data_IF_236718564732
#
_entry.id   IF_236718564732
#
_cell.length_a   1.000
_cell.length_b   1.000
_cell.length_c   1.000
_cell.angle_alpha   90.00
_cell.angle_beta   90.00
_cell.angle_gamma   90.00
#
_symmetry.space_group_name_H-M   'P 1'
#
loop_
_entity.id
_entity.type
_entity.pdbx_description
1 polymer ?
#
# COMPACT_ATOMS: atom_id res chain seq x y z
N UNK A 1 1.33 -41.42 35.22
CA UNK A 1 0.37 -40.57 34.63
C UNK A 1 1.08 -39.24 34.09
N UNK A 2 1.61 -38.77 33.01
CA UNK A 2 2.45 -38.03 32.21
C UNK A 2 1.64 -36.96 32.38
N UNK A 3 1.82 -35.51 32.99
CA UNK A 3 1.09 -34.18 32.71
C UNK A 3 1.03 -33.56 31.35
N UNK A 4 -0.21 -34.06 30.48
CA UNK A 4 -0.52 -32.84 29.52
C UNK A 4 -0.60 -31.44 29.70
N UNK A 5 0.64 -31.10 29.16
CA UNK A 5 1.09 -30.11 28.91
C UNK A 5 0.19 -29.17 27.27
N UNK A 6 -1.18 -28.47 27.83
CA UNK A 6 -2.21 -27.67 26.59
C UNK A 6 -0.93 -26.45 26.62
N UNK A 7 -0.51 -26.37 25.41
CA UNK A 7 0.45 -25.61 24.79
C UNK A 7 -0.68 -24.48 24.55
N UNK A 8 -0.41 -23.63 25.10
CA UNK A 8 -1.57 -22.25 24.60
C UNK A 8 -1.89 -21.60 23.11
N UNK A 9 -3.12 -21.99 22.81
CA UNK A 9 -2.86 -22.26 21.53
C UNK A 9 -2.75 -20.97 20.92
N UNK A 10 -2.37 -20.58 20.08
CA UNK A 10 -1.08 -19.60 19.47
C UNK A 10 -2.70 -18.26 18.79
N UNK A 11 -2.96 -17.66 19.63
CA UNK A 11 -4.06 -16.26 19.44
C UNK A 11 -3.78 -15.77 17.55
N UNK A 12 -4.81 -16.01 17.01
CA UNK A 12 -4.23 -15.57 15.41
C UNK A 12 -4.12 -13.63 15.76
N UNK A 13 -3.29 -13.56 15.08
CA UNK A 13 -2.33 -12.03 14.60
C UNK A 13 -3.61 -10.98 14.23
N UNK A 14 -4.66 -11.33 14.51
CA UNK A 14 -5.99 -10.46 14.39
C UNK A 14 -6.07 -9.49 15.11
N UNK A 15 -6.10 -10.50 16.54
CA UNK A 15 -6.88 -10.21 18.05
C UNK A 15 -5.52 -9.03 18.67
N UNK A 16 -4.37 -9.56 17.79
CA UNK A 16 -3.23 -8.75 18.49
C UNK A 16 -2.65 -7.24 18.07
N UNK A 17 -3.91 -7.19 16.73
CA UNK A 17 -3.64 -5.64 16.36
C UNK A 17 -4.09 -4.67 16.71
N UNK A 18 -4.21 -3.73 17.51
CA UNK A 18 -4.87 -2.27 18.15
C UNK A 18 -5.57 -1.67 16.44
N UNK A 19 -5.37 -1.58 15.82
CA UNK A 19 -5.23 -1.30 14.31
C UNK A 19 -5.00 -1.75 12.70
N UNK A 20 -5.57 -1.87 12.01
CA UNK A 20 -5.46 -2.51 10.42
C UNK A 20 -4.70 -1.83 9.59
N UNK A 21 -5.30 -0.38 9.38
CA UNK A 21 -4.90 0.37 8.55
C UNK A 21 -4.52 1.96 8.85
N UNK A 22 -3.41 2.72 8.39
CA UNK A 22 -3.14 4.36 8.67
C UNK A 22 -4.41 5.20 7.96
N UNK A 23 -4.63 6.49 8.91
CA UNK A 23 -4.95 7.36 8.33
C UNK A 23 -4.41 7.96 6.82
N UNK A 24 -5.51 8.98 6.26
CA UNK A 24 -4.45 9.59 5.24
C UNK A 24 -3.46 10.40 5.62
N UNK A 25 -3.88 11.12 6.66
CA UNK A 25 -2.54 12.06 7.71
C UNK A 25 -1.75 11.40 8.14
N UNK A 26 -1.85 9.87 8.72
CA UNK A 26 -0.37 9.21 8.66
C UNK A 26 0.25 8.98 7.49
N UNK A 27 -0.37 8.41 6.86
CA UNK A 27 0.05 8.01 5.26
C UNK A 27 1.03 9.23 4.84
N UNK A 28 0.28 10.36 4.88
CA UNK A 28 1.17 11.87 4.48
C UNK A 28 2.54 12.15 5.30
N UNK A 29 2.44 12.11 6.71
CA UNK A 29 3.59 11.56 7.88
C UNK A 29 4.63 10.76 7.05
N UNK A 30 4.02 9.56 6.86
CA UNK A 30 5.01 8.37 6.79
C UNK A 30 5.98 8.42 5.42
N UNK A 31 4.88 9.60 4.35
CA UNK A 31 6.03 9.43 3.34
C UNK A 31 6.86 10.95 3.44
N UNK A 32 6.53 11.80 3.91
CA UNK A 32 7.10 12.52 4.26
C UNK A 32 8.29 12.09 5.13
N UNK A 33 8.23 11.19 5.77
CA UNK A 33 9.19 11.05 7.27
C UNK A 33 10.55 10.32 6.02
N UNK A 34 9.47 9.30 4.98
CA UNK A 34 10.40 8.19 4.08
C UNK A 34 11.36 9.37 3.51
N UNK A 35 10.82 10.43 2.57
CA UNK A 35 11.40 11.14 1.95
C UNK A 35 13.06 11.80 2.65
N UNK A 36 12.43 12.05 3.87
CA UNK A 36 13.76 12.64 4.84
C UNK A 36 14.86 11.83 4.80
N UNK A 37 14.45 10.35 4.78
CA UNK A 37 15.46 9.30 5.19
C UNK A 37 16.75 9.20 4.35
N UNK A 38 17.72 9.39 4.00
CA UNK A 38 19.08 9.72 3.38
C UNK A 38 19.27 9.46 2.14
N UNK A 39 20.02 8.83 1.64
CA UNK A 39 20.05 8.54 0.39
C UNK A 39 18.86 8.09 -0.75
N UNK A 40 17.90 7.35 -0.24
CA UNK A 40 16.85 6.38 -0.49
C UNK A 40 15.69 7.08 -0.67
N UNK A 41 15.86 8.19 0.16
CA UNK A 41 14.47 8.89 0.31
C UNK A 41 13.48 9.22 -0.77
N UNK A 42 13.71 9.80 -1.47
CA UNK A 42 12.97 9.91 -3.37
C UNK A 42 11.94 8.58 -3.42
N UNK A 43 13.18 7.65 -3.61
CA UNK A 43 12.95 6.03 -4.10
C UNK A 43 11.53 5.53 -3.03
N UNK A 44 12.14 5.66 -2.00
CA UNK A 44 11.24 4.94 -0.30
C UNK A 44 9.92 5.78 -0.07
N UNK A 45 10.03 7.02 -0.08
CA UNK A 45 8.84 7.65 -0.38
C UNK A 45 7.83 7.54 -1.69
N UNK A 46 8.16 7.11 -2.47
CA UNK A 46 7.46 7.02 -4.07
C UNK A 46 6.85 5.77 -3.84
N UNK A 47 7.99 4.46 -3.12
CA UNK A 47 7.29 3.31 -3.24
C UNK A 47 6.10 3.20 -2.23
N UNK A 48 5.84 4.03 -0.97
CA UNK A 48 4.52 4.36 -0.06
C UNK A 48 3.64 5.03 -0.80
N UNK A 49 4.04 6.07 -1.65
CA UNK A 49 2.57 6.36 -2.24
C UNK A 49 2.24 5.93 -2.95
N UNK A 50 2.70 5.04 -3.98
CA UNK A 50 2.82 3.74 -5.12
C UNK A 50 1.41 2.74 -3.94
N UNK A 51 2.42 2.26 -3.35
CA UNK A 51 1.45 0.87 -2.25
C UNK A 51 -0.12 1.56 -1.83
N UNK A 52 0.28 3.31 -1.34
CA UNK A 52 -0.88 3.91 -1.12
C UNK A 52 -1.66 4.26 -1.95
N UNK A 53 -2.00 4.49 -3.13
CA UNK A 53 -2.92 5.37 -4.31
C UNK A 53 -3.25 4.15 -4.68
N UNK A 54 -2.46 2.72 -4.90
CA UNK A 54 -2.93 2.12 -5.98
C UNK A 54 -2.81 0.69 -5.09
N UNK A 55 -3.35 0.63 -4.06
CA UNK A 55 -3.28 -0.65 -2.96
C UNK A 55 -2.68 -1.50 -3.22
N UNK A 56 -1.71 -1.61 -3.85
CA UNK A 56 -0.16 -2.58 -4.41
C UNK A 56 0.06 -3.51 -3.05
N UNK A 57 0.65 -4.97 -3.63
CA UNK A 57 0.63 -5.80 -2.20
C UNK A 57 2.08 -5.78 -2.58
N UNK A 58 2.53 -6.23 -1.55
CA UNK A 58 4.16 -5.53 -1.66
C UNK A 58 4.43 -6.29 -2.13
N UNK A 59 4.41 -7.27 -3.01
CA UNK A 59 5.00 -8.73 -4.14
C UNK A 59 4.75 -7.90 -5.36
N UNK A 60 3.92 -7.21 -5.57
CA UNK A 60 3.46 -6.11 -6.82
C UNK A 60 4.72 -5.07 -6.86
N UNK A 61 4.57 -4.06 -5.29
CA UNK A 61 5.51 -3.06 -5.58
C UNK A 61 6.90 -3.50 -5.78
N UNK A 62 7.54 -4.04 -5.17
CA UNK A 62 8.35 -4.31 -5.38
C UNK A 62 8.91 -5.45 -6.77
N UNK A 63 8.10 -6.04 -7.62
CA UNK A 63 8.43 -6.63 -8.40
C UNK A 63 7.77 -5.51 -10.32
N UNK A 64 7.44 -4.36 -9.79
CA UNK A 64 6.76 -3.47 -10.50
C UNK A 64 8.19 -3.08 -11.38
N UNK A 65 7.61 -2.90 -12.77
CA UNK A 65 8.59 -3.01 -13.86
C UNK A 65 7.85 -1.44 -14.62
N UNK A 66 8.70 -1.15 -15.27
CA UNK A 66 9.17 0.09 -16.05
C UNK A 66 7.95 -0.39 -17.10
N UNK A 67 7.97 -1.08 -17.99
CA UNK A 67 6.92 -1.65 -19.24
C UNK A 67 5.53 -1.23 -18.49
N UNK A 68 5.60 -1.38 -17.24
CA UNK A 68 3.63 -1.62 -16.52
C UNK A 68 3.74 -0.03 -16.47
N UNK A 69 4.31 0.98 -16.70
CA UNK A 69 4.13 2.07 -16.02
C UNK A 69 4.49 3.26 -17.45
N UNK A 70 3.00 4.14 -17.93
CA UNK A 70 3.28 4.72 -19.46
C UNK A 70 3.07 6.35 -18.78
N UNK A 71 4.55 6.89 -18.85
CA UNK A 71 4.89 8.35 -18.25
C UNK A 71 4.37 9.26 -19.13
N UNK A 72 4.14 8.85 -20.50
CA UNK A 72 3.26 9.66 -21.56
C UNK A 72 1.78 10.00 -21.27
N UNK A 73 0.70 8.67 -21.34
CA UNK A 73 -0.55 8.67 -20.74
C UNK A 73 -0.83 8.50 -19.74
N UNK A 74 0.19 9.06 -18.29
CA UNK A 74 -0.27 8.80 -16.99
C UNK A 74 -0.90 7.62 -16.43
N UNK A 75 -0.66 6.49 -16.63
CA UNK A 75 -1.12 5.10 -16.49
C UNK A 75 -0.21 4.41 -15.64
N UNK A 76 -0.82 3.50 -14.75
CA UNK A 76 -0.05 2.20 -14.11
C UNK A 76 -0.73 0.89 -14.27
N UNK A 77 -0.56 -0.01 -15.51
CA UNK A 77 -0.77 -1.50 -15.57
C UNK A 77 -0.45 -2.39 -14.06
N UNK A 78 -1.39 -2.50 -13.67
CA UNK A 78 -1.18 -3.41 -12.41
C UNK A 78 -1.15 -4.85 -12.43
N UNK A 79 -0.71 -5.91 -12.21
CA UNK A 79 -0.57 -7.26 -12.61
C UNK A 79 -0.64 -7.78 -11.29
N UNK A 80 -1.76 -8.21 -11.52
CA UNK A 80 -2.32 -9.02 -9.65
C UNK A 80 -1.56 -10.43 -9.39
N UNK A 81 -0.94 -10.26 -8.87
CA UNK A 81 -0.49 -11.79 -8.33
C UNK A 81 -1.69 -13.00 -7.03
N UNK A 82 -1.50 -13.77 -7.82
CA UNK A 82 -2.54 -14.79 -6.63
C UNK A 82 -4.12 -14.98 -7.22
N UNK A 83 -3.90 -15.26 -8.70
CA UNK A 83 -5.33 -15.02 -9.16
C UNK A 83 -5.83 -13.69 -8.95
N UNK A 84 -6.11 -12.84 -8.68
CA UNK A 84 -6.38 -11.07 -8.43
C UNK A 84 -6.75 -10.75 -10.12
N UNK A 85 -7.77 -9.69 -10.21
CA UNK A 85 -8.28 -9.13 -11.41
C UNK A 85 -7.07 -8.11 -11.62
N UNK A 86 -6.65 -8.18 -12.82
CA UNK A 86 -6.00 -6.68 -13.32
C UNK A 86 -6.34 -5.47 -13.44
N UNK A 87 -5.55 -4.65 -13.51
CA UNK A 87 -6.64 -3.17 -13.43
C UNK A 87 -5.54 -2.07 -14.32
N UNK A 88 -5.57 -0.95 -14.37
CA UNK A 88 -5.03 -0.15 -14.95
C UNK A 88 -5.36 1.26 -14.24
N UNK A 89 -4.71 2.00 -13.24
CA UNK A 89 -5.06 3.10 -12.85
C UNK A 89 -4.31 4.34 -13.39
N UNK A 90 -5.13 5.43 -13.39
CA UNK A 90 -4.14 6.81 -13.69
C UNK A 90 -3.37 7.39 -12.60
N UNK A 91 -2.12 7.97 -13.24
CA UNK A 91 -0.82 7.77 -12.33
C UNK A 91 -1.72 9.74 -12.60
N UNK A 92 -1.67 10.81 -11.25
CA UNK A 92 -1.45 11.44 -10.92
C UNK A 92 -0.37 12.49 -11.09
N UNK A 93 -0.33 14.05 -11.14
CA UNK A 93 0.93 14.77 -11.31
C UNK A 93 2.25 14.53 -10.36
N UNK A 94 1.95 13.92 -8.90
CA UNK A 94 3.04 13.86 -7.98
C UNK A 94 3.58 12.78 -8.09
N UNK A 95 2.96 11.82 -8.84
CA UNK A 95 3.34 10.54 -8.83
C UNK A 95 4.29 10.60 -9.81
N UNK A 96 3.20 11.03 -11.13
CA UNK A 96 4.65 11.49 -12.77
C UNK A 96 5.74 11.91 -12.02
N UNK A 97 5.55 13.28 -11.68
CA UNK A 97 6.59 13.50 -10.82
C UNK A 97 7.91 12.92 -10.47
N UNK A 98 7.78 11.99 -9.10
CA UNK A 98 8.39 11.30 -8.10
C UNK A 98 9.06 10.33 -9.50
N UNK A 99 8.29 9.74 -10.08
CA UNK A 99 8.80 8.79 -10.90
C UNK A 99 9.61 9.05 -11.72
N UNK A 100 9.34 10.27 -12.73
CA UNK A 100 10.43 10.33 -13.45
C UNK A 100 11.22 11.07 -13.16
N UNK A 101 11.49 11.02 -11.85
CA UNK A 101 13.24 11.45 -11.23
C UNK A 101 13.51 10.41 -10.64
N UNK A 102 12.75 9.37 -10.22
CA UNK A 102 13.09 7.88 -9.70
C UNK A 102 13.84 7.48 -11.05
N UNK A 103 13.25 7.33 -12.05
CA UNK A 103 13.59 7.41 -13.81
C UNK A 103 14.92 7.37 -13.73
N UNK A 104 15.13 8.59 -13.68
CA UNK A 104 16.34 9.58 -13.78
C UNK A 104 17.53 8.95 -12.61
N UNK A 105 17.31 8.96 -11.63
CA UNK A 105 18.04 8.14 -10.47
C UNK A 105 18.62 7.34 -10.37
N UNK A 106 17.82 6.24 -11.14
CA UNK A 106 18.33 4.88 -11.38
C UNK A 106 17.93 4.37 -12.78
N UNK A 107 18.76 4.96 -13.65
CA UNK A 107 18.45 4.20 -15.33
C UNK A 107 19.03 3.05 -15.24
N UNK A 108 18.72 2.71 -16.78
CA UNK A 108 18.77 1.05 -17.00
C UNK A 108 18.43 0.17 -16.15
N UNK A 109 17.88 -0.24 -16.08
CA UNK A 109 16.81 -1.26 -15.28
C UNK A 109 15.46 -1.56 -15.74
N UNK A 110 15.31 -3.36 -15.75
CA UNK A 110 13.78 -3.30 -16.13
C UNK A 110 12.39 -2.65 -14.56
N UNK A 111 13.34 -2.86 -14.05
CA UNK A 111 12.33 -2.36 -12.12
C UNK A 111 12.63 -0.88 -12.06
N UNK A 112 10.90 -0.36 -11.48
CA UNK A 112 10.96 0.64 -11.10
C UNK A 112 11.71 0.80 -9.59
N UNK A 113 11.92 -0.13 -8.75
CA UNK A 113 12.60 0.26 -7.58
C UNK A 113 13.77 -0.97 -7.76
N UNK A 114 14.89 -0.25 -7.48
CA UNK A 114 16.03 -1.28 -7.39
C UNK A 114 16.79 -0.77 -6.48
N UNK A 115 17.53 -2.03 -6.20
CA UNK A 115 18.63 -1.91 -4.63
C UNK A 115 20.05 -0.91 -5.42
N UNK A 116 21.02 -0.57 -4.55
CA UNK A 116 22.69 -0.17 -5.62
C UNK A 116 23.06 -1.17 -5.60
N UNK A 117 22.87 -2.64 -5.66
CA UNK A 117 23.27 -3.60 -6.77
C UNK A 117 22.65 -3.49 -7.87
N UNK A 118 21.54 -2.83 -8.04
CA UNK A 118 20.85 -2.88 -9.61
C UNK A 118 19.84 -3.94 -9.68
N UNK A 119 19.56 -5.12 -8.13
CA UNK A 119 18.61 -5.66 -8.62
C UNK A 119 17.51 -5.73 -7.92
N UNK A 120 16.41 -5.72 -8.19
CA UNK A 120 14.86 -5.67 -7.56
C UNK A 120 14.58 -5.62 -5.98
N UNK A 121 14.40 -4.77 -5.46
CA UNK A 121 14.10 -4.89 -4.34
C UNK A 121 12.86 -6.12 -3.61
N UNK A 122 13.45 -6.04 -2.04
CA UNK A 122 13.00 -7.57 -2.01
C UNK A 122 11.98 -6.74 -1.14
N UNK A 123 10.82 -7.77 -0.65
CA UNK A 123 9.72 -7.46 0.44
C UNK A 123 10.31 -7.45 1.86
N UNK A 124 11.53 -7.75 2.32
CA UNK A 124 11.74 -8.01 3.34
C UNK A 124 12.89 -6.17 3.73
N UNK A 125 13.46 -5.72 2.48
CA UNK A 125 14.19 -4.26 2.58
C UNK A 125 12.43 -2.99 2.95
N UNK A 126 11.53 -3.14 1.66
CA UNK A 126 10.44 -2.49 2.42
C UNK A 126 9.65 -2.31 3.32
N UNK A 127 9.84 -3.67 4.26
CA UNK A 127 9.35 -4.13 5.25
C UNK A 127 10.39 -2.76 6.02
N UNK A 128 11.83 -3.01 6.21
CA UNK A 128 12.17 -2.47 6.87
C UNK A 128 12.38 -0.69 6.86
N UNK A 129 12.04 -0.21 5.72
CA UNK A 129 11.86 1.26 5.01
C UNK A 129 10.68 1.48 5.57
N UNK A 130 9.48 0.81 6.05
CA UNK A 130 8.19 1.12 6.28
C UNK A 130 7.93 0.92 8.18
N UNK A 131 9.09 0.31 8.63
CA UNK A 131 9.22 0.40 9.98
C UNK A 131 9.96 1.35 10.17
N UNK A 132 11.14 1.79 9.57
CA UNK A 132 12.29 3.07 9.99
C UNK A 132 11.10 4.48 9.86
N UNK A 133 11.05 4.59 8.54
CA UNK A 133 9.59 5.63 8.63
C UNK A 133 8.58 5.74 9.19
N UNK A 134 8.06 4.83 10.00
CA UNK A 134 6.77 4.52 10.86
C UNK A 134 7.59 5.17 12.68
N UNK A 135 8.86 5.39 13.06
CA UNK A 135 9.80 5.24 13.78
C UNK A 135 9.92 7.46 13.29
N UNK A 136 10.32 7.85 12.62
CA UNK A 136 10.77 8.81 12.32
C UNK A 136 9.31 9.87 12.35
N UNK A 137 8.30 9.49 11.28
CA UNK A 137 6.88 9.78 11.61
C UNK A 137 6.22 10.02 13.32
N UNK A 138 6.79 9.25 13.98
CA UNK A 138 5.96 9.57 15.30
C UNK A 138 4.80 8.53 15.18
N UNK A 139 4.49 7.63 14.76
CA UNK A 139 3.68 6.47 14.56
C UNK A 139 3.88 5.52 15.63
N UNK A 140 2.83 5.41 16.67
CA UNK A 140 2.81 4.35 18.07
C UNK A 140 2.31 2.98 17.41
N UNK A 141 2.59 2.73 16.04
CA UNK A 141 2.19 1.88 15.96
C UNK A 141 3.41 1.19 14.86
N UNK A 142 3.21 -0.30 14.61
CA UNK A 142 4.81 -1.44 13.84
C UNK A 142 3.93 -1.29 12.48
N UNK A 143 4.23 -0.18 11.58
CA UNK A 143 3.53 -0.10 10.07
C UNK A 143 4.04 -1.09 9.46
N UNK A 144 2.99 -1.98 8.34
CA UNK A 144 3.18 -2.98 7.66
C UNK A 144 2.59 -2.38 6.36
N UNK A 145 3.15 -3.28 5.15
CA UNK A 145 2.73 -3.03 4.09
C UNK A 145 1.06 -3.00 3.97
N UNK A 146 0.37 -4.09 4.34
CA UNK A 146 -0.91 -4.28 4.59
C UNK A 146 -2.03 -3.50 4.92
N UNK A 147 -1.41 -2.67 5.80
CA UNK A 147 -1.95 -1.21 6.44
C UNK A 147 -2.05 0.12 5.36
N UNK A 148 -0.74 0.05 4.15
CA UNK A 148 -1.28 1.08 3.00
C UNK A 148 -2.80 0.50 2.50
N UNK A 149 -2.65 -0.80 2.03
CA UNK A 149 -3.67 -1.40 0.66
C UNK A 149 -5.18 -1.25 1.91
N UNK A 150 -5.08 -1.18 3.02
CA UNK A 150 -5.91 -1.38 3.97
C UNK A 150 -6.75 0.33 4.08
N UNK A 151 -5.35 0.82 4.31
CA UNK A 151 -5.83 2.92 4.11
C UNK A 151 -6.46 3.28 2.57
N UNK A 152 -6.33 2.67 1.37
CA UNK A 152 -6.61 2.81 0.25
C UNK A 152 -8.16 2.75 0.09
N UNK A 153 -8.16 1.22 0.43
CA UNK A 153 -9.93 0.95 0.81
C UNK A 153 -10.94 1.42 1.32
N UNK A 154 -10.23 1.75 2.49
CA UNK A 154 -11.10 3.03 3.29
C UNK A 154 -11.01 4.16 2.93
N UNK A 155 -9.74 4.60 2.56
CA UNK A 155 -10.15 5.83 1.53
C UNK A 155 -11.44 6.09 0.80
N UNK A 156 -11.29 5.18 -0.26
CA UNK A 156 -12.09 4.65 -1.25
C UNK A 156 -13.38 4.93 -0.41
N UNK A 157 -13.67 3.87 0.07
CA UNK A 157 -15.08 3.58 0.66
C UNK A 157 -15.67 5.31 1.21
N UNK A 158 -14.97 5.55 2.13
CA UNK A 158 -14.90 7.45 2.69
C UNK A 158 -15.52 8.32 1.90
N UNK A 159 -14.70 8.04 0.49
CA UNK A 159 -15.00 9.14 -0.42
C UNK A 159 -16.35 8.59 -1.32
N UNK A 160 -17.30 7.35 -0.87
CA UNK A 160 -18.71 7.40 -1.57
C UNK A 160 -18.80 6.41 -2.93
N UNK A 161 -16.85 5.69 -2.87
CA UNK A 161 -16.84 4.98 -3.88
C UNK A 161 -17.40 3.00 -3.63
N UNK A 162 -18.40 2.91 -4.30
CA UNK A 162 -18.83 1.55 -4.16
C UNK A 162 -18.25 0.21 -4.22
N UNK A 163 -18.85 -0.66 -3.45
CA UNK A 163 -18.28 -2.01 -3.62
C UNK A 163 -17.43 -2.66 -4.52
N UNK A 164 -18.15 -2.48 -5.50
CA UNK A 164 -17.74 -3.59 -6.78
C UNK A 164 -16.72 -2.62 -7.51
N UNK A 165 -16.52 -0.96 -7.31
CA UNK A 165 -15.68 -0.59 -8.06
C UNK A 165 -14.18 -0.44 -7.14
N UNK A 166 -14.70 -0.78 -5.54
CA UNK A 166 -13.04 -0.78 -4.87
C UNK A 166 -12.40 -2.09 -5.03
N UNK A 167 -13.67 -3.16 -5.09
CA UNK A 167 -12.99 -4.38 -5.53
C UNK A 167 -12.53 -4.54 -6.47
N UNK A 168 -12.61 -4.18 -7.99
CA UNK A 168 -11.95 -4.17 -9.08
C UNK A 168 -10.80 -3.24 -8.70
N UNK A 169 -10.80 -2.06 -7.95
CA UNK A 169 -9.53 -1.21 -7.93
C UNK A 169 -8.22 -1.92 -7.60
N UNK A 170 -8.96 -2.51 -6.30
CA UNK A 170 -7.89 -3.51 -5.32
C UNK A 170 -7.24 -4.97 -6.13
N UNK A 171 -8.48 -5.47 -6.63
CA UNK A 171 -8.08 -6.52 -7.67
C UNK A 171 -8.36 -7.90 -6.95
N UNK A 172 -9.34 -7.51 -5.78
CA UNK A 172 -10.05 -8.54 -5.28
C UNK A 172 -10.72 -9.08 -6.10
N UNK A 173 -10.43 -10.87 -6.03
CA UNK A 173 -11.15 -11.85 -6.49
C UNK A 173 -12.66 -11.95 -5.73
N UNK A 174 -12.62 -12.43 -4.57
CA UNK A 174 -13.69 -12.32 -3.40
C UNK A 174 -14.29 -11.04 -3.05
N UNK A 175 -15.59 -10.86 -2.98
CA UNK A 175 -15.94 -9.62 -2.91
C UNK A 175 -16.24 -9.08 -1.49
N UNK A 176 -16.09 -10.59 -0.73
CA UNK A 176 -15.95 -10.17 0.58
C UNK A 176 -14.67 -9.75 1.26
N UNK A 177 -13.77 -9.46 0.87
CA UNK A 177 -12.44 -8.90 1.46
C UNK A 177 -12.45 -7.33 0.95
N UNK A 178 -13.40 -6.84 0.12
CA UNK A 178 -13.84 -5.58 0.12
C UNK A 178 -15.22 -4.82 0.84
N UNK A 179 -16.06 -5.70 0.74
CA UNK A 179 -16.89 -5.47 2.09
C UNK A 179 -16.93 -4.56 3.02
N UNK A 180 -16.02 -5.42 3.92
CA UNK A 180 -15.24 -4.30 5.17
C UNK A 180 -15.16 -3.26 5.11
N UNK A 181 -14.69 -2.59 3.98
CA UNK A 181 -14.18 -1.13 3.77
C UNK A 181 -15.31 -0.39 4.00
N UNK A 182 -16.62 -1.07 3.28
CA UNK A 182 -18.31 -0.05 3.07
C UNK A 182 -18.35 -0.35 3.78
N UNK A 183 -18.75 -1.50 4.51
CA UNK A 183 -19.59 -1.64 5.63
C UNK A 183 -19.24 -0.49 7.47
N UNK A 184 -17.54 -0.50 7.28
CA UNK A 184 -17.41 0.28 8.09
C UNK A 184 -17.32 2.31 7.85
N UNK A 185 -17.57 2.57 6.25
CA UNK A 185 -17.42 3.79 6.04
C UNK A 185 -18.68 4.24 6.86
N UNK A 186 -18.16 5.32 7.51
CA UNK A 186 -19.47 6.13 8.25
C UNK A 186 -19.84 7.24 7.32
N UNK A 187 -19.13 7.32 6.19
CA UNK A 187 -20.17 8.35 5.20
C UNK A 187 -21.06 7.59 4.33
N UNK A 188 -20.96 6.52 4.32
CA UNK A 188 -22.38 5.65 4.06
C UNK A 188 -23.92 6.06 4.04
N UNK A 189 -23.65 6.39 5.71
CA UNK A 189 -24.95 7.10 6.25
C UNK A 189 -25.43 8.55 6.30
N UNK A 190 -24.38 9.14 5.81
CA UNK A 190 -24.31 10.75 5.65
C UNK A 190 -25.93 11.44 5.12
N UNK A 191 -26.41 10.79 3.87
CA UNK A 191 -27.52 11.34 3.33
C UNK A 191 -28.80 10.28 3.82
N UNK A 192 -28.75 9.58 4.77
CA UNK A 192 -29.67 8.80 5.50
C UNK A 192 -30.81 9.53 6.27
N UNK A 193 -30.86 10.76 6.22
CA UNK A 193 -31.24 11.85 7.38
C UNK A 193 -31.13 13.56 6.38
N UNK A 194 -31.95 14.16 6.05
CA UNK A 194 -31.66 15.66 5.73
C UNK A 194 -31.97 16.50 6.64
N UNK A 195 -31.24 17.35 6.47
CA UNK A 195 -31.02 18.19 7.56
C UNK A 195 -31.97 19.57 7.32
#
# INVERSE_FOLDING_TARGET
MRPNHYLPTRQKNKKLREREHLSPLEVDKLITAAKSMGRHGLRDSTMILLAYRHGLRISELVTLKWSQIDLEQGYIHILRRKNGIDATHPLFGSELRTLRKVQKDYPSTDYVFISERKAPLTEHVFRKVLNRAGGVAGLNIKVHPHMLRHATGFKLANAGVDTRSIQHYLGHKNIQHTVRYTELAASRFKNFWPD
#
